data_IF_507037471986
#
_entry.id   IF_507037471986
#
_cell.length_a   1.000
_cell.length_b   1.000
_cell.length_c   1.000
_cell.angle_alpha   90.00
_cell.angle_beta   90.00
_cell.angle_gamma   90.00
#
_symmetry.space_group_name_H-M   'P 1'
#
loop_
_entity.id
_entity.type
_entity.pdbx_description
1 polymer ?
#
# COMPACT_ATOMS: atom_id res chain seq x y z
N UNK A 1 0.54 1.08 -25.63
CA UNK A 1 1.33 0.24 -25.72
C UNK A 1 2.68 0.48 -25.63
N UNK A 2 3.54 0.82 -26.80
CA UNK A 2 4.58 1.16 -26.89
C UNK A 2 5.35 2.14 -26.02
N UNK A 3 4.25 3.13 -25.40
CA UNK A 3 4.93 4.07 -24.51
C UNK A 3 5.09 3.58 -23.18
N UNK A 4 4.17 2.47 -23.01
CA UNK A 4 4.21 2.04 -21.61
C UNK A 4 5.65 1.26 -21.02
N UNK A 5 5.91 0.12 -22.29
CA UNK A 5 6.68 -0.38 -22.12
C UNK A 5 7.79 0.22 -22.21
N UNK A 6 8.05 1.25 -23.18
CA UNK A 6 8.98 2.40 -23.10
C UNK A 6 9.52 2.97 -21.77
N UNK A 7 8.72 3.31 -21.16
CA UNK A 7 8.21 4.02 -19.43
C UNK A 7 9.19 3.49 -18.43
N UNK A 8 8.60 2.10 -18.46
CA UNK A 8 8.99 0.75 -17.66
C UNK A 8 10.28 0.03 -17.94
N UNK A 9 10.75 0.27 -18.86
CA UNK A 9 12.34 0.41 -19.50
C UNK A 9 13.40 1.23 -18.80
N UNK A 10 12.96 2.36 -19.14
CA UNK A 10 13.07 3.97 -18.75
C UNK A 10 13.40 3.80 -17.10
N UNK A 11 12.48 3.92 -16.60
CA UNK A 11 12.24 3.43 -14.81
C UNK A 11 13.26 2.77 -14.17
N UNK A 12 13.08 1.32 -15.66
CA UNK A 12 14.47 0.24 -14.74
C UNK A 12 16.04 0.54 -14.94
N UNK A 13 16.08 1.41 -15.95
CA UNK A 13 17.58 1.74 -16.39
C UNK A 13 17.83 3.20 -15.43
N UNK A 14 17.05 3.77 -15.26
CA UNK A 14 17.51 5.00 -14.45
C UNK A 14 17.51 4.65 -12.81
N UNK A 15 16.38 3.54 -12.23
CA UNK A 15 16.97 3.12 -11.18
C UNK A 15 18.23 2.48 -10.87
N UNK A 16 18.82 1.41 -12.24
CA UNK A 16 19.90 1.28 -12.09
C UNK A 16 20.47 1.96 -11.61
N UNK A 17 20.85 3.11 -12.92
CA UNK A 17 22.13 4.31 -12.90
C UNK A 17 21.85 4.70 -11.32
N UNK A 18 20.85 4.70 -11.08
CA UNK A 18 20.82 5.49 -9.70
C UNK A 18 21.77 5.05 -8.42
N UNK A 19 21.57 3.73 -8.82
CA UNK A 19 22.09 2.74 -7.85
C UNK A 19 23.55 2.52 -7.80
N UNK A 20 24.07 2.81 -9.10
CA UNK A 20 25.45 2.56 -9.49
C UNK A 20 26.37 4.04 -9.35
N UNK A 21 25.24 5.35 -10.08
CA UNK A 21 25.64 5.98 -10.03
C UNK A 21 25.82 7.56 -9.01
N UNK A 22 26.17 6.72 -7.69
CA UNK A 22 25.81 7.26 -6.52
C UNK A 22 26.66 8.53 -6.61
N UNK A 23 28.23 8.58 -6.38
CA UNK A 23 28.63 9.90 -6.70
C UNK A 23 28.22 10.71 -7.89
N UNK A 24 27.64 10.77 -8.80
CA UNK A 24 26.78 11.57 -9.52
C UNK A 24 25.36 12.46 -8.89
N UNK A 25 24.85 12.01 -8.22
CA UNK A 25 23.64 12.41 -6.98
C UNK A 25 24.28 12.73 -5.83
N UNK A 26 25.05 12.70 -5.25
CA UNK A 26 25.97 12.96 -4.03
C UNK A 26 25.44 12.52 -2.88
N UNK A 27 25.19 11.36 -3.31
CA UNK A 27 24.92 10.18 -1.85
C UNK A 27 26.09 9.96 -1.47
N UNK A 28 25.98 9.39 -0.55
CA UNK A 28 27.29 8.34 0.35
C UNK A 28 27.44 6.99 -0.52
N UNK A 29 28.90 6.65 -1.22
CA UNK A 29 29.13 5.42 -1.54
C UNK A 29 29.22 4.53 -0.39
N UNK A 30 28.54 3.51 -0.65
CA UNK A 30 29.03 2.65 0.30
C UNK A 30 29.99 1.59 -0.04
N UNK A 31 31.30 2.05 0.16
CA UNK A 31 32.54 1.05 0.33
C UNK A 31 33.35 1.90 -1.21
N UNK A 32 34.70 2.21 -0.59
CA UNK A 32 35.53 2.63 -1.62
C UNK A 32 35.87 3.35 -2.43
N UNK A 33 37.23 4.43 -1.86
CA UNK A 33 37.51 5.74 -1.97
C UNK A 33 38.65 5.24 -3.11
N UNK A 34 38.61 5.86 -4.15
CA UNK A 34 39.55 5.94 -5.04
C UNK A 34 38.93 6.76 -6.61
N UNK A 35 39.77 7.76 -6.68
CA UNK A 35 39.63 8.83 -7.97
C UNK A 35 38.33 8.98 -8.37
N UNK A 36 37.33 10.24 -7.73
CA UNK A 36 36.11 10.65 -7.56
C UNK A 36 36.66 11.70 -8.96
N UNK A 37 35.96 11.13 -10.39
CA UNK A 37 35.50 12.02 -11.39
C UNK A 37 34.82 13.05 -10.40
N UNK A 38 35.58 14.49 -11.03
CA UNK A 38 35.23 15.80 -10.16
C UNK A 38 34.19 16.09 -11.20
N UNK A 39 32.61 16.09 -10.71
CA UNK A 39 31.13 16.51 -11.26
C UNK A 39 31.35 17.72 -10.27
N UNK A 40 31.66 18.58 -10.99
CA UNK A 40 31.04 20.28 -10.58
C UNK A 40 29.78 19.93 -9.58
N UNK A 41 29.73 21.10 -8.45
CA UNK A 41 28.43 20.99 -7.80
C UNK A 41 27.17 21.44 -8.56
N UNK A 42 27.12 21.88 -9.88
CA UNK A 42 26.43 22.63 -10.55
C UNK A 42 25.74 21.12 -11.41
N UNK A 43 26.54 20.29 -11.82
CA UNK A 43 26.19 19.06 -12.75
C UNK A 43 25.45 18.37 -11.54
N UNK A 44 25.88 18.08 -10.05
CA UNK A 44 25.29 17.41 -9.52
C UNK A 44 23.77 17.64 -9.21
N UNK A 45 23.68 19.36 -9.33
CA UNK A 45 22.49 20.09 -9.14
C UNK A 45 21.63 19.68 -10.32
N UNK A 46 21.98 19.96 -11.66
CA UNK A 46 21.65 19.47 -12.70
C UNK A 46 20.93 17.81 -12.87
N UNK A 47 21.67 17.26 -12.35
CA UNK A 47 21.18 15.54 -12.11
C UNK A 47 20.07 15.75 -11.09
N UNK A 48 20.49 15.97 -9.89
CA UNK A 48 19.20 16.16 -8.65
C UNK A 48 17.83 16.96 -9.57
N UNK A 49 17.99 18.02 -10.02
CA UNK A 49 17.06 18.29 -10.71
C UNK A 49 16.11 17.54 -11.67
N UNK A 50 17.03 17.11 -12.41
CA UNK A 50 16.50 16.25 -13.11
C UNK A 50 15.65 15.03 -13.06
N UNK A 51 16.64 14.07 -12.35
CA UNK A 51 15.55 12.80 -11.56
C UNK A 51 14.26 13.50 -10.97
N UNK A 52 14.53 14.76 -9.59
CA UNK A 52 13.04 15.39 -9.20
C UNK A 52 11.74 15.60 -10.07
N UNK A 53 12.19 16.05 -11.39
CA UNK A 53 11.40 16.45 -12.42
C UNK A 53 10.50 15.09 -12.89
N UNK A 54 11.33 14.33 -13.27
CA UNK A 54 11.15 12.60 -13.49
C UNK A 54 10.44 12.25 -12.72
N UNK A 55 10.65 12.07 -11.35
CA UNK A 55 9.93 11.09 -9.78
C UNK A 55 8.88 12.06 -9.74
N UNK A 56 8.01 13.64 -10.28
CA UNK A 56 6.97 13.87 -10.10
C UNK A 56 6.26 14.10 -11.02
N UNK A 57 7.31 13.78 -11.98
CA UNK A 57 6.16 13.34 -13.76
C UNK A 57 5.43 11.59 -13.39
N UNK A 58 6.34 11.01 -13.06
CA UNK A 58 6.15 9.79 -12.64
C UNK A 58 5.02 9.44 -11.18
N UNK A 59 4.92 9.85 -10.29
CA UNK A 59 4.33 10.49 -9.54
C UNK A 59 2.88 10.80 -9.58
N UNK A 60 2.50 11.53 -10.74
CA UNK A 60 1.44 12.49 -11.37
C UNK A 60 0.42 10.99 -12.77
N UNK A 61 1.51 10.23 -13.02
CA UNK A 61 1.30 8.88 -13.76
C UNK A 61 0.37 7.87 -12.58
N UNK A 62 1.11 8.10 -11.48
CA UNK A 62 0.49 7.07 -10.67
C UNK A 62 -0.94 7.05 -10.20
N UNK A 63 -0.73 8.73 -9.88
CA UNK A 63 -1.96 9.06 -9.31
C UNK A 63 -2.97 8.70 -10.56
N UNK A 64 -3.02 9.20 -11.48
CA UNK A 64 -4.25 9.13 -13.17
C UNK A 64 -4.20 7.80 -12.81
N UNK A 65 -3.59 6.80 -12.90
CA UNK A 65 -3.28 5.23 -12.78
C UNK A 65 -4.64 4.86 -12.12
N UNK A 66 -3.92 5.59 -10.75
CA UNK A 66 -4.60 4.84 -9.53
C UNK A 66 -6.92 5.33 -9.55
N UNK A 67 -6.74 6.78 -10.02
CA UNK A 67 -7.69 7.15 -10.39
C UNK A 67 -8.54 6.32 -11.28
N UNK A 68 -7.99 5.70 -12.32
CA UNK A 68 -8.31 5.12 -13.38
C UNK A 68 -8.96 3.71 -12.95
N UNK A 69 -8.22 3.13 -11.85
CA UNK A 69 -8.55 2.10 -11.25
C UNK A 69 -9.61 2.12 -10.19
N UNK A 70 -9.98 3.25 -9.46
CA UNK A 70 -11.16 3.27 -8.80
C UNK A 70 -12.21 3.64 -9.27
N UNK A 71 -12.21 4.24 -10.81
CA UNK A 71 -13.05 4.73 -11.57
C UNK A 71 -13.78 3.06 -12.28
N UNK A 72 -12.44 2.10 -12.40
CA UNK A 72 -13.55 1.27 -13.23
C UNK A 72 -14.11 0.45 -12.23
N UNK A 73 -13.42 -0.10 -10.99
CA UNK A 73 -14.31 -0.54 -9.81
C UNK A 73 -15.46 0.25 -9.59
N UNK A 74 -15.66 1.19 -9.37
CA UNK A 74 -17.51 1.74 -9.03
C UNK A 74 -17.91 1.38 -10.70
N UNK A 75 -17.28 1.66 -11.84
CA UNK A 75 -18.12 0.87 -13.07
C UNK A 75 -18.63 -0.19 -13.01
N UNK A 76 -17.86 -1.42 -12.69
CA UNK A 76 -17.71 -3.18 -12.17
C UNK A 76 -19.15 -2.91 -10.63
N UNK A 77 -19.02 -2.47 -9.76
CA UNK A 77 -20.29 -2.25 -8.71
C UNK A 77 -21.33 -2.17 -9.91
N UNK A 78 -21.61 -0.86 -10.51
CA UNK A 78 -22.91 -0.45 -10.65
C UNK A 78 -23.32 -1.38 -12.08
N UNK A 79 -22.74 -2.32 -12.57
CA UNK A 79 -22.56 -3.17 -13.60
C UNK A 79 -23.22 -4.57 -12.60
N UNK A 80 -22.14 -5.24 -12.00
CA UNK A 80 -22.89 -6.06 -11.10
C UNK A 80 -24.14 -5.76 -10.74
N UNK A 81 -23.97 -4.55 -9.80
CA UNK A 81 -25.49 -4.06 -8.97
C UNK A 81 -26.95 -4.32 -10.15
N UNK A 82 -26.16 -4.07 -11.09
CA UNK A 82 -27.50 -3.73 -12.72
C UNK A 82 -27.86 -5.13 -12.95
N UNK A 83 -26.71 -6.08 -13.43
CA UNK A 83 -27.10 -6.94 -14.41
C UNK A 83 -26.79 -8.63 -13.42
N UNK A 84 -26.44 -8.63 -12.14
CA UNK A 84 -26.08 -9.26 -11.46
C UNK A 84 -24.81 -10.43 -11.37
N UNK A 85 -24.17 -9.69 -12.58
CA UNK A 85 -22.68 -10.74 -12.61
C UNK A 85 -21.74 -9.45 -13.58
N UNK A 86 -20.61 -9.71 -13.73
CA UNK A 86 -19.77 -8.93 -14.25
C UNK A 86 -18.86 -9.75 -15.34
N UNK A 87 -19.09 -9.39 -16.76
CA UNK A 87 -17.94 -9.89 -18.10
C UNK A 87 -16.78 -10.24 -17.52
N UNK A 88 -16.24 -11.58 -17.88
CA UNK A 88 -15.07 -12.08 -17.80
C UNK A 88 -14.36 -11.07 -18.63
N UNK A 89 -14.65 -10.33 -19.63
CA UNK A 89 -13.46 -9.34 -20.42
C UNK A 89 -13.30 -7.98 -19.37
N UNK A 90 -14.64 -7.73 -18.57
CA UNK A 90 -14.38 -6.29 -17.55
C UNK A 90 -13.58 -6.77 -16.68
N UNK A 91 -13.91 -8.05 -16.01
CA UNK A 91 -12.65 -8.41 -14.91
C UNK A 91 -11.18 -8.43 -15.50
N UNK A 92 -11.09 -9.83 -16.65
CA UNK A 92 -9.91 -9.29 -17.18
C UNK A 92 -9.24 -7.86 -17.21
N UNK A 93 -10.14 -6.96 -17.74
CA UNK A 93 -9.83 -5.75 -17.93
C UNK A 93 -9.19 -5.24 -17.06
N UNK A 94 -9.94 -5.01 -15.94
CA UNK A 94 -9.51 -4.79 -14.46
C UNK A 94 -8.25 -5.34 -13.77
N UNK A 95 -7.98 -7.11 -13.56
CA UNK A 95 -7.24 -7.60 -13.42
C UNK A 95 -5.94 -6.86 -14.47
N UNK A 96 -5.93 -6.69 -15.51
CA UNK A 96 -4.40 -6.21 -16.22
C UNK A 96 -4.20 -5.03 -15.77
N UNK A 97 -5.30 -4.04 -15.33
CA UNK A 97 -4.87 -2.28 -15.17
C UNK A 97 -4.45 -2.62 -13.41
N UNK A 98 -5.35 -3.23 -12.68
CA UNK A 98 -4.47 -3.59 -11.71
C UNK A 98 -3.54 -4.19 -11.13
N UNK A 99 -2.76 -5.12 -11.91
CA UNK A 99 -1.38 -5.52 -12.17
C UNK A 99 -0.63 -4.23 -12.71
N UNK A 100 -1.01 -3.41 -13.84
CA UNK A 100 0.00 -2.60 -14.20
C UNK A 100 0.49 -1.98 -13.12
N UNK A 101 -0.57 -1.17 -12.35
CA UNK A 101 -0.49 -0.21 -11.61
C UNK A 101 0.85 -0.94 -10.44
N UNK A 102 0.20 -1.92 -9.92
CA UNK A 102 1.02 -2.54 -8.59
C UNK A 102 2.54 -2.87 -8.94
N UNK A 103 2.64 -3.16 -10.41
CA UNK A 103 4.14 -2.87 -11.30
C UNK A 103 4.91 -1.43 -10.94
N UNK A 104 4.38 -0.69 -11.55
CA UNK A 104 3.95 0.64 -11.68
C UNK A 104 4.54 1.56 -10.44
N UNK A 105 4.21 0.67 -9.49
CA UNK A 105 4.45 1.39 -8.09
C UNK A 105 5.49 0.96 -7.46
N UNK A 106 5.65 -0.49 -7.70
CA UNK A 106 7.25 -1.35 -7.04
C UNK A 106 8.21 -0.81 -8.00
N UNK A 107 7.83 -0.21 -9.52
CA UNK A 107 9.23 0.31 -9.88
C UNK A 107 9.41 1.67 -9.93
N UNK A 108 8.63 2.17 -9.39
CA UNK A 108 8.59 3.61 -8.87
C UNK A 108 9.32 4.04 -7.09
N UNK A 109 8.73 3.02 -5.78
CA UNK A 109 9.11 2.83 -5.14
C UNK A 109 10.86 2.50 -5.09
N UNK A 110 11.26 1.39 -5.75
CA UNK A 110 12.58 1.05 -6.35
C UNK A 110 13.38 2.50 -6.34
N UNK A 111 12.60 3.27 -7.59
CA UNK A 111 13.66 4.60 -8.35
C UNK A 111 13.47 5.57 -6.35
N UNK A 112 12.73 5.30 -6.24
CA UNK A 112 12.77 6.81 -4.82
C UNK A 112 13.80 6.33 -3.98
N UNK A 113 13.93 4.45 -3.80
CA UNK A 113 15.31 3.86 -2.82
C UNK A 113 16.15 4.13 -3.21
N UNK A 114 16.45 3.96 -4.62
CA UNK A 114 17.77 4.57 -5.29
C UNK A 114 18.46 5.88 -5.16
N UNK A 115 17.24 6.64 -5.10
CA UNK A 115 17.86 8.14 -4.74
C UNK A 115 17.86 8.84 -3.71
N UNK A 116 17.51 7.89 -2.05
CA UNK A 116 17.03 8.19 -0.97
C UNK A 116 16.12 9.23 -1.06
N UNK A 117 15.12 8.68 -1.56
CA UNK A 117 13.64 9.78 -1.58
C UNK A 117 12.72 8.82 -1.05
N UNK A 118 11.63 9.59 -0.07
CA UNK A 118 10.36 9.09 0.69
C UNK A 118 9.52 8.03 -0.63
N UNK A 119 9.17 6.73 -0.75
CA UNK A 119 8.51 6.54 -1.77
C UNK A 119 7.11 7.33 -1.86
N UNK A 120 5.98 7.40 -2.91
CA UNK A 120 5.03 8.15 -3.52
C UNK A 120 4.21 7.73 -2.03
N UNK A 121 3.98 8.70 -1.60
CA UNK A 121 2.84 8.50 -0.52
C UNK A 121 1.43 7.72 -1.21
N UNK A 122 0.91 6.72 -0.91
CA UNK A 122 -0.41 6.23 -0.99
C UNK A 122 -0.96 7.10 -0.76
N UNK A 123 -2.37 8.03 -1.51
CA UNK A 123 -3.33 8.68 -2.08
C UNK A 123 -4.41 7.73 -0.48
N UNK A 124 -4.38 8.60 0.66
CA UNK A 124 -5.33 7.71 1.39
C UNK A 124 -6.91 7.33 0.47
N UNK A 125 -7.31 5.92 0.25
CA UNK A 125 -8.52 5.74 -0.11
C UNK A 125 -9.44 5.98 0.75
N UNK A 126 -10.32 7.36 0.30
CA UNK A 126 -11.26 7.98 1.40
C UNK A 126 -12.81 6.75 2.20
N UNK A 127 -12.33 5.80 2.55
CA UNK A 127 -12.90 4.91 3.07
C UNK A 127 -12.65 4.38 4.39
N UNK A 128 -11.44 5.21 4.92
CA UNK A 128 -11.02 4.48 6.06
C UNK A 128 -10.61 5.59 7.41
N UNK A 129 -11.36 6.79 7.55
CA UNK A 129 -11.06 7.66 8.66
C UNK A 129 -12.40 8.45 8.91
N UNK A 130 -13.14 7.28 9.64
CA UNK A 130 -14.36 7.60 10.05
C UNK A 130 -13.82 7.07 11.82
N UNK A 131 -12.68 7.28 12.51
CA UNK A 131 -12.76 7.04 14.03
C UNK A 131 -11.61 8.39 14.77
N UNK A 132 -12.70 8.67 15.93
CA UNK A 132 -12.33 9.53 16.51
C UNK A 132 -12.37 11.53 16.55
N UNK A 133 -13.61 11.70 17.14
CA UNK A 133 -13.64 13.03 17.99
C UNK A 133 -14.13 14.32 18.24
N UNK A 134 -15.21 13.70 19.32
CA UNK A 134 -16.20 15.22 19.54
C UNK A 134 -16.18 16.38 19.26
N UNK A 135 -18.45 15.82 19.23
CA UNK A 135 -18.98 17.01 19.73
C UNK A 135 -19.45 18.30 19.33
N UNK A 136 -20.66 18.86 19.45
CA UNK A 136 -21.84 19.41 18.67
C UNK A 136 -21.91 20.62 17.77
N UNK A 137 -23.51 20.61 17.25
CA UNK A 137 -24.07 21.61 16.99
C UNK A 137 -23.57 22.52 15.60
N UNK A 138 -24.02 22.91 14.61
CA UNK A 138 -25.20 23.38 13.90
C UNK A 138 -25.55 23.17 12.77
N UNK A 139 -26.51 22.60 11.99
CA UNK A 139 -27.41 23.09 11.46
C UNK A 139 -26.95 23.63 9.80
N UNK A 140 -27.16 23.02 8.62
CA UNK A 140 -27.11 23.13 7.40
C UNK A 140 -28.08 22.00 7.18
N UNK A 141 -29.19 21.88 6.62
CA UNK A 141 -30.23 20.99 6.05
C UNK A 141 -30.05 20.75 4.83
N UNK A 142 -29.47 20.15 3.80
CA UNK A 142 -30.04 19.58 2.53
C UNK A 142 -30.52 18.31 2.89
N UNK A 143 -31.80 17.94 2.87
CA UNK A 143 -32.69 17.29 2.38
C UNK A 143 -32.23 16.28 1.23
N UNK A 144 -31.41 15.43 1.02
CA UNK A 144 -31.68 14.12 0.04
C UNK A 144 -31.27 12.32 1.22
N UNK A 145 -32.69 12.27 0.97
CA UNK A 145 -32.88 10.66 1.54
C UNK A 145 -31.68 9.63 0.79
N UNK A 146 -30.90 9.64 1.49
CA UNK A 146 -29.69 8.57 1.37
C UNK A 146 -29.77 7.03 2.46
N UNK A 147 -30.78 6.67 2.31
CA UNK A 147 -30.90 5.24 2.99
C UNK A 147 -29.12 4.65 2.50
N UNK A 148 -28.57 4.46 4.32
CA UNK A 148 -27.52 4.03 4.32
C UNK A 148 -28.21 2.67 3.40
N UNK A 149 -27.19 2.48 2.13
CA UNK A 149 -26.95 1.23 1.50
C UNK A 149 -26.46 0.32 2.39
N UNK A 150 -26.83 -0.93 3.57
CA UNK A 150 -25.98 -1.90 4.12
C UNK A 150 -25.03 -2.05 4.05
N UNK A 151 -23.66 -2.01 4.32
CA UNK A 151 -22.56 -2.15 4.36
C UNK A 151 -22.20 -3.86 3.92
N UNK A 152 -23.33 -4.19 4.25
CA UNK A 152 -23.50 -5.74 4.82
C UNK A 152 -24.40 -6.10 3.74
N UNK A 153 -24.51 -7.33 2.92
CA UNK A 153 -25.52 -7.68 2.20
C UNK A 153 -26.55 -8.48 2.71
N UNK A 154 -26.51 -9.11 4.01
CA UNK A 154 -26.63 -10.42 4.93
C UNK A 154 -26.50 -10.16 6.27
N UNK A 155 -27.48 -9.93 7.28
CA UNK A 155 -27.29 -10.13 8.64
C UNK A 155 -26.07 -11.09 9.35
N UNK A 156 -25.61 -12.36 8.65
CA UNK A 156 -24.93 -13.36 9.08
C UNK A 156 -23.84 -12.83 8.74
N UNK A 157 -23.69 -12.22 7.37
CA UNK A 157 -22.57 -12.04 7.22
C UNK A 157 -21.42 -10.40 7.98
N UNK A 158 -22.35 -9.92 8.73
CA UNK A 158 -22.28 -8.94 9.29
C UNK A 158 -21.35 -9.53 10.92
N UNK A 159 -22.35 -10.26 11.31
CA UNK A 159 -22.23 -11.28 12.22
C UNK A 159 -20.99 -11.84 12.55
N UNK A 160 -20.43 -12.24 11.32
CA UNK A 160 -19.18 -13.19 11.76
C UNK A 160 -18.21 -12.33 11.26
N UNK A 161 -18.33 -11.22 10.81
CA UNK A 161 -17.01 -10.40 11.11
C UNK A 161 -17.20 -9.61 12.39
N UNK A 162 -17.73 -8.96 12.95
CA UNK A 162 -18.32 -8.21 13.82
C UNK A 162 -18.15 -8.96 15.50
N UNK A 163 -18.70 -10.58 15.17
CA UNK A 163 -18.73 -11.05 16.23
C UNK A 163 -17.65 -11.87 16.61
N UNK A 164 -16.16 -11.23 16.71
CA UNK A 164 -15.29 -11.81 17.32
C UNK A 164 -15.54 -12.88 18.27
N UNK A 165 -15.16 -14.27 18.23
CA UNK A 165 -15.39 -15.23 19.28
C UNK A 165 -14.33 -14.77 19.99
N UNK A 166 -14.21 -14.53 21.47
CA UNK A 166 -13.53 -14.60 22.81
C UNK A 166 -12.30 -15.74 22.17
N UNK A 167 -11.57 -15.22 21.97
CA UNK A 167 -9.83 -16.03 21.74
C UNK A 167 -9.59 -16.36 22.98
N UNK A 168 -9.74 -15.74 24.71
CA UNK A 168 -9.81 -16.11 25.41
C UNK A 168 -9.98 -17.43 25.99
N UNK A 169 -11.37 -17.82 25.32
CA UNK A 169 -11.82 -19.05 25.14
C UNK A 169 -11.61 -20.23 24.43
N UNK A 170 -10.71 -20.19 24.31
CA UNK A 170 -10.09 -20.83 22.79
C UNK A 170 -8.73 -21.53 23.31
N UNK A 171 -8.06 -20.26 24.22
CA UNK A 171 -6.81 -20.77 24.63
C UNK A 171 -7.10 -21.57 25.87
N UNK A 172 -7.10 -22.65 25.44
CA UNK A 172 -7.28 -24.45 26.18
C UNK A 172 -6.61 -23.90 27.58
N UNK A 173 -6.80 -23.83 28.48
CA UNK A 173 -6.02 -23.38 30.17
C UNK A 173 -5.18 -24.56 30.16
N UNK A 174 -3.79 -24.49 30.05
CA UNK A 174 -2.83 -25.34 30.16
C UNK A 174 -2.44 -24.89 31.93
N UNK A 175 -2.45 -26.22 32.48
CA UNK A 175 -2.43 -26.10 34.23
C UNK A 175 -1.05 -27.20 34.53
N UNK A 176 -0.50 -25.53 34.97
CA UNK A 176 1.09 -25.43 35.35
C UNK A 176 0.94 -26.92 36.36
N UNK A 177 1.59 -27.66 35.94
CA UNK A 177 2.35 -28.88 36.88
C UNK A 177 2.90 -28.55 38.25
N UNK A 178 2.27 -28.60 39.34
CA UNK A 178 2.75 -27.79 40.93
C UNK A 178 3.95 -29.47 40.89
N UNK A 179 5.04 -29.16 40.97
CA UNK A 179 5.83 -30.16 41.68
C UNK A 179 6.20 -30.05 43.03
N UNK A 180 5.44 -31.08 43.62
CA UNK A 180 5.34 -31.05 44.95
C UNK A 180 6.16 -31.81 45.71
N UNK A 181 7.55 -31.87 45.72
CA UNK A 181 8.21 -32.87 46.77
C UNK A 181 8.26 -32.63 47.91
N UNK A 182 7.46 -33.82 48.36
CA UNK A 182 7.36 -33.59 50.00
C UNK A 182 8.07 -35.64 50.29
N UNK A 183 9.50 -35.97 50.66
CA UNK A 183 9.88 -36.97 50.39
C UNK A 183 9.34 -36.44 52.87
N UNK A 184 9.57 -37.60 53.35
CA UNK A 184 9.36 -38.09 54.42
C UNK A 184 7.82 -38.67 55.00
N UNK A 185 7.58 -39.80 55.74
CA UNK A 185 8.44 -40.77 55.83
C UNK A 185 7.35 -42.15 56.13
N UNK A 186 7.63 -43.34 56.54
CA UNK A 186 7.26 -44.30 57.15
C UNK A 186 6.59 -45.43 56.26
N UNK A 187 7.02 -46.93 56.50
CA UNK A 187 7.26 -47.39 57.76
C UNK A 187 8.41 -48.32 58.05
N UNK A 188 9.61 -48.52 58.91
CA UNK A 188 9.12 -49.55 60.06
C UNK A 188 8.81 -50.86 59.39
N UNK A 189 10.26 -51.30 59.77
CA UNK A 189 10.39 -53.17 59.83
C UNK A 189 11.80 -53.64 59.59
#
# INVERSE_FOLDING_TARGET
MKDRDTTQTNLTLLSSFARQGRVFLGLPISGHDEDGLEVTAEQKKNFKKAFNTYYDALTDVLQSEHKSLQQMEKENSKLVNAKGELSEDSASSYEKLRKSYAHLYRNISSLAESLDMQPPAMPEDGTTRLTAGDEPSSSAAVKDTSVPEPIWDDEDTRTFYECLTDLRSALIYVPKKQRYGKMSSLEVA
#
